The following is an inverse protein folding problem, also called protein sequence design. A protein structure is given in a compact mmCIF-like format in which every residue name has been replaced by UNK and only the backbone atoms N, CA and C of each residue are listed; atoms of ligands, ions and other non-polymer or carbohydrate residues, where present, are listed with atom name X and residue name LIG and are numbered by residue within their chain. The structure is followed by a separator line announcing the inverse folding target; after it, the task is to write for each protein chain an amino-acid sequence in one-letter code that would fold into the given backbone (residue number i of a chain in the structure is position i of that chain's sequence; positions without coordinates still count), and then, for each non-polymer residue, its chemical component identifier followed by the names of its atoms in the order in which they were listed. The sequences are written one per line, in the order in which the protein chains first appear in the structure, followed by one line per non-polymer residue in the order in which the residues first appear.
data_IF_363706270406
#
_entry.id   IF_363706270406
#
_cell.length_a   1.000
_cell.length_b   1.000
_cell.length_c   1.000
_cell.angle_alpha   90.00
_cell.angle_beta   90.00
_cell.angle_gamma   90.00
#
_symmetry.space_group_name_H-M   'P 1'
#
loop_
_entity.id
_entity.type
_entity.pdbx_description
1 polymer ?
#
# COMPACT_ATOMS: atom_id res chain seq x y z
N UNK A 1 -16.63 17.93 0.08
CA UNK A 1 -15.04 18.27 -0.19
C UNK A 1 -14.92 17.42 -1.17
N UNK A 2 -14.58 17.44 -2.46
CA UNK A 2 -14.05 16.69 -3.84
C UNK A 2 -14.30 15.06 -3.50
N UNK A 3 -15.07 14.34 -4.39
CA UNK A 3 -15.35 14.94 -6.01
C UNK A 3 -14.43 14.15 -6.47
N UNK A 4 -13.95 13.15 -6.56
CA UNK A 4 -13.04 12.71 -7.61
C UNK A 4 -13.46 11.52 -8.15
N UNK A 5 -14.88 11.70 -9.05
CA UNK A 5 -15.52 11.43 -10.33
C UNK A 5 -13.92 10.80 -11.32
N UNK A 6 -13.75 9.40 -12.08
CA UNK A 6 -13.04 9.17 -12.45
C UNK A 6 -13.96 9.74 -13.93
N UNK A 7 -13.46 10.39 -15.08
CA UNK A 7 -13.96 10.25 -16.01
C UNK A 7 -14.09 9.11 -17.21
N UNK A 8 -13.45 8.28 -17.17
CA UNK A 8 -13.74 6.93 -17.99
C UNK A 8 -13.41 5.96 -17.36
N UNK A 9 -14.27 4.68 -16.56
CA UNK A 9 -13.76 3.74 -16.37
C UNK A 9 -13.48 2.99 -17.31
N UNK A 10 -12.79 1.59 -17.21
CA UNK A 10 -12.42 0.49 -18.34
C UNK A 10 -13.37 -0.31 -17.76
N UNK A 11 -14.27 -1.35 -18.06
CA UNK A 11 -15.49 -2.08 -17.77
C UNK A 11 -14.72 -3.46 -17.66
N UNK A 12 -14.00 -4.33 -16.72
CA UNK A 12 -13.92 -5.82 -16.81
C UNK A 12 -15.09 -6.67 -16.14
N UNK A 13 -15.61 -7.45 -16.82
CA UNK A 13 -16.57 -8.22 -16.73
C UNK A 13 -15.54 -9.97 -16.16
N UNK A 14 -16.11 -9.50 -14.75
CA UNK A 14 -15.46 -11.17 -14.09
C UNK A 14 -16.48 -11.13 -13.38
N UNK A 15 -17.75 -11.64 -14.14
CA UNK A 15 -18.68 -13.05 -13.40
C UNK A 15 -19.23 -13.26 -14.44
N UNK A 16 -18.77 -15.26 -14.31
CA UNK A 16 -19.66 -16.69 -15.38
C UNK A 16 -20.80 -15.99 -14.91
N UNK A 17 -22.12 -16.07 -16.20
CA UNK A 17 -23.36 -16.01 -15.97
C UNK A 17 -23.70 -16.90 -15.18
N UNK A 18 -24.21 -16.45 -13.48
CA UNK A 18 -25.50 -17.04 -13.04
C UNK A 18 -25.82 -16.02 -12.43
N UNK A 19 -27.33 -15.52 -12.50
CA UNK A 19 -28.23 -15.18 -12.01
C UNK A 19 -27.81 -13.68 -10.76
N UNK A 20 -28.76 -12.86 -11.30
CA UNK A 20 -28.94 -11.55 -10.67
C UNK A 20 -29.57 -11.20 -9.24
N UNK A 21 -29.37 -10.74 -8.41
CA UNK A 21 -29.39 -10.28 -7.43
C UNK A 21 -29.29 -8.39 -7.59
N UNK A 22 -30.14 -7.70 -7.47
CA UNK A 22 -29.86 -6.04 -8.41
C UNK A 22 -30.29 -5.06 -7.12
N UNK A 23 -29.24 -5.15 -6.26
CA UNK A 23 -29.41 -4.08 -5.53
C UNK A 23 -27.68 -4.13 -5.19
N UNK A 24 -27.07 -2.82 -5.18
CA UNK A 24 -25.51 -3.06 -4.83
C UNK A 24 -24.43 -3.47 -5.25
N UNK A 25 -24.47 -4.00 -6.41
CA UNK A 25 -23.26 -3.86 -7.07
C UNK A 25 -22.55 -2.52 -7.52
N UNK A 26 -21.95 -2.06 -6.04
CA UNK A 26 -21.06 -0.94 -6.75
C UNK A 26 -20.07 -1.24 -8.02
N UNK A 27 -20.27 -0.93 -9.14
CA UNK A 27 -19.36 -0.67 -9.93
C UNK A 27 -18.05 -0.35 -9.74
N UNK A 28 -16.72 -0.94 -9.28
CA UNK A 28 -15.84 -0.75 -8.80
C UNK A 28 -15.05 -0.32 -10.48
N UNK A 29 -14.98 1.08 -10.63
CA UNK A 29 -13.99 1.44 -11.39
C UNK A 29 -12.53 1.33 -11.25
N UNK A 30 -11.96 0.70 -12.14
CA UNK A 30 -10.37 0.74 -11.95
C UNK A 30 -9.80 1.89 -13.14
N UNK A 31 -8.84 2.40 -12.82
CA UNK A 31 -8.59 3.59 -13.70
C UNK A 31 -7.79 2.89 -14.99
N UNK A 32 -7.82 3.54 -16.07
CA UNK A 32 -7.11 3.28 -17.36
C UNK A 32 -5.47 3.10 -17.52
N UNK A 33 -5.07 3.72 -16.61
CA UNK A 33 -3.60 3.66 -16.38
C UNK A 33 -3.20 3.33 -15.21
N UNK A 34 -4.13 2.38 -14.83
CA UNK A 34 -3.48 1.66 -13.38
C UNK A 34 -3.10 0.03 -13.58
N UNK A 35 -1.43 0.21 -13.74
CA UNK A 35 -0.37 -1.04 -14.14
C UNK A 35 -0.51 -2.22 -12.47
N UNK A 36 -1.13 -3.28 -13.04
CA UNK A 36 -1.72 -4.26 -11.89
C UNK A 36 -0.32 -5.07 -12.12
N UNK A 37 0.50 -5.97 -11.14
CA UNK A 37 1.38 -6.95 -11.07
C UNK A 37 0.84 -7.39 -10.52
N UNK A 38 1.07 -8.95 -10.76
CA UNK A 38 1.22 -10.25 -9.82
C UNK A 38 2.26 -11.14 -9.38
N UNK A 39 2.97 -11.28 -8.53
CA UNK A 39 4.22 -12.13 -8.11
C UNK A 39 3.68 -13.18 -7.73
N UNK A 40 4.03 -14.33 -7.84
CA UNK A 40 3.55 -15.81 -7.28
C UNK A 40 5.08 -16.03 -6.39
N UNK A 41 4.81 -15.84 -5.44
CA UNK A 41 6.43 -16.32 -4.24
C UNK A 41 5.53 -17.63 -3.40
N UNK A 42 6.26 -18.13 -3.42
CA UNK A 42 6.73 -19.10 -1.93
C UNK A 42 6.50 -18.84 -1.09
N UNK A 43 5.49 -19.36 0.26
CA UNK A 43 5.28 -18.98 1.45
C UNK A 43 6.24 -18.10 2.33
N UNK A 44 7.42 -18.97 2.28
CA UNK A 44 8.72 -18.66 2.90
C UNK A 44 9.09 -17.40 2.29
N UNK A 45 8.89 -17.34 1.05
CA UNK A 45 10.24 -16.13 0.36
C UNK A 45 9.31 -14.83 0.21
N UNK A 46 8.33 -14.78 1.03
CA UNK A 46 6.97 -13.45 0.55
C UNK A 46 7.79 -12.49 0.91
N UNK A 47 8.47 -12.61 2.72
CA UNK A 47 9.18 -11.63 2.90
C UNK A 47 9.90 -10.77 2.64
N UNK A 48 11.16 -11.82 1.72
CA UNK A 48 12.28 -11.16 1.31
C UNK A 48 11.74 -10.73 -0.03
N UNK A 49 11.35 -11.21 -0.99
CA UNK A 49 10.57 -11.09 -2.05
C UNK A 49 9.89 -9.51 -2.10
N UNK A 50 8.81 -9.25 -0.77
CA UNK A 50 8.72 -7.75 -0.71
C UNK A 50 9.68 -6.89 -0.25
N UNK A 51 10.73 -7.16 0.99
CA UNK A 51 11.62 -6.14 0.88
C UNK A 51 12.52 -5.88 -0.05
N UNK A 52 12.88 -6.81 -1.08
CA UNK A 52 13.61 -6.80 -2.25
C UNK A 52 13.08 -5.35 -2.89
N UNK A 53 11.30 -5.91 -3.18
CA UNK A 53 10.65 -4.87 -4.12
C UNK A 53 10.73 -3.65 -3.50
N UNK A 54 10.56 -3.50 -2.30
CA UNK A 54 10.26 -2.01 -1.10
C UNK A 54 11.76 -1.39 -1.64
N UNK A 55 13.65 -2.22 -1.69
CA UNK A 55 14.12 -1.52 -1.98
C UNK A 55 14.71 -1.03 -3.30
N UNK A 56 14.74 -1.83 -4.21
CA UNK A 56 14.53 -2.08 -5.57
C UNK A 56 14.09 -0.80 -5.87
N UNK A 57 12.50 -0.03 -5.56
CA UNK A 57 11.97 1.09 -6.17
C UNK A 57 11.82 1.72 -5.06
N UNK A 58 13.12 2.00 -3.70
CA UNK A 58 13.19 3.25 -3.50
C UNK A 58 14.49 3.83 -3.73
N UNK A 59 15.21 2.70 -4.56
CA UNK A 59 16.50 3.22 -4.66
C UNK A 59 16.74 3.68 -6.46
N UNK A 60 15.98 2.79 -7.21
CA UNK A 60 15.63 3.80 -8.78
C UNK A 60 14.35 4.76 -8.83
N UNK A 61 13.74 5.28 -8.21
CA UNK A 61 12.63 6.15 -8.47
C UNK A 61 12.47 6.92 -7.58
N UNK A 62 12.61 7.02 -6.27
CA UNK A 62 12.09 7.46 -4.87
C UNK A 62 10.49 7.14 -5.23
N UNK A 63 10.28 6.18 -3.83
CA UNK A 63 8.84 5.16 -3.70
C UNK A 63 8.41 5.62 -2.51
N UNK A 64 6.68 5.88 -3.40
CA UNK A 64 5.66 6.68 -2.68
C UNK A 64 4.20 5.15 -2.83
N UNK A 65 5.05 4.64 -1.61
CA UNK A 65 3.43 3.28 -1.66
C UNK A 65 2.88 2.79 -0.47
N UNK A 66 1.88 2.25 -0.34
CA UNK A 66 0.63 1.76 0.41
C UNK A 66 1.20 0.08 0.24
N UNK A 67 1.35 -0.83 1.49
CA UNK A 67 1.49 -1.72 1.59
C UNK A 67 0.22 -2.36 2.47
N UNK A 68 -0.23 -3.02 1.85
CA UNK A 68 -2.04 -3.82 3.23
C UNK A 68 -1.41 -5.27 3.02
N UNK A 69 -2.20 -5.28 4.96
CA UNK A 69 -1.64 -6.56 5.41
C UNK A 69 -3.49 -7.11 6.05
N UNK A 70 -3.25 -8.16 5.93
CA UNK A 70 -4.34 -8.68 6.72
C UNK A 70 -5.15 -8.85 7.63
N UNK A 71 -4.02 -8.57 8.95
CA UNK A 71 -3.86 -8.40 10.40
C UNK A 71 -3.31 -7.27 10.67
N UNK A 72 -3.69 -6.58 11.71
CA UNK A 72 -2.69 -5.31 13.09
C UNK A 72 -1.41 -5.89 12.91
N UNK A 73 -0.99 -7.10 13.77
CA UNK A 73 -0.13 -8.16 14.10
C UNK A 73 0.76 -7.97 12.78
N UNK A 74 0.29 -7.71 11.80
CA UNK A 74 1.36 -8.15 10.19
C UNK A 74 1.65 -6.92 9.84
N UNK A 75 1.10 -5.50 10.04
CA UNK A 75 1.22 -4.59 9.92
C UNK A 75 2.43 -3.76 11.03
N UNK A 76 2.14 -4.14 11.85
CA UNK A 76 2.75 -4.32 13.30
C UNK A 76 4.66 -4.71 13.18
N UNK A 77 4.32 -5.99 13.19
CA UNK A 77 5.71 -6.81 12.83
C UNK A 77 6.39 -6.26 11.24
N UNK A 78 5.52 -5.52 10.37
CA UNK A 78 6.42 -5.50 9.24
C UNK A 78 6.93 -3.90 9.63
N UNK A 79 6.56 -3.40 9.77
CA UNK A 79 6.67 -1.77 10.70
C UNK A 79 7.76 -1.73 10.91
N UNK A 80 7.74 -2.89 12.09
CA UNK A 80 8.89 -2.85 12.91
C UNK A 80 10.60 -3.40 12.08
N UNK A 81 9.89 -4.60 11.25
CA UNK A 81 11.07 -4.89 10.81
C UNK A 81 12.05 -4.14 10.01
N UNK A 82 10.80 -3.06 8.90
CA UNK A 82 11.55 -2.44 7.96
C UNK A 82 11.77 -0.96 8.39
N UNK A 83 11.46 -0.59 9.76
CA UNK A 83 11.77 0.15 10.22
C UNK A 83 13.37 -0.09 11.00
N UNK A 84 13.87 -1.30 11.40
CA UNK A 84 14.90 -1.59 12.23
C UNK A 84 16.05 -1.87 11.15
N UNK A 85 15.62 -2.60 10.16
CA UNK A 85 16.56 -3.30 8.96
C UNK A 85 16.24 -2.56 7.83
N UNK A 86 15.22 -2.05 7.07
CA UNK A 86 15.51 -1.62 5.45
C UNK A 86 15.64 -0.04 5.44
N UNK A 87 15.25 0.77 7.27
CA UNK A 87 15.80 1.79 6.85
C UNK A 87 17.24 2.27 6.77
N UNK A 88 17.96 1.33 7.80
CA UNK A 88 19.15 1.56 7.97
C UNK A 88 19.86 1.56 6.81
N UNK A 89 19.90 0.40 6.16
CA UNK A 89 19.97 0.26 4.30
C UNK A 89 20.09 1.39 3.64
N UNK A 90 18.61 1.55 3.39
CA UNK A 90 18.54 2.69 2.60
C UNK A 90 19.11 4.26 3.21
N UNK A 91 19.14 4.51 4.28
CA UNK A 91 19.92 5.61 4.99
C UNK A 91 21.40 5.20 4.29
N UNK A 92 22.50 4.28 4.25
CA UNK A 92 23.70 4.08 4.30
C UNK A 92 23.81 4.12 2.82
N UNK A 93 22.40 4.11 1.45
CA UNK A 93 22.91 4.89 0.47
C UNK A 93 22.28 5.98 -0.33
N UNK A 94 22.14 6.99 1.03
CA UNK A 94 21.82 7.69 0.84
C UNK A 94 20.36 8.00 0.47
N UNK A 95 19.54 7.14 0.54
CA UNK A 95 17.90 7.38 0.12
C UNK A 95 17.07 7.32 1.55
N UNK A 96 16.55 8.01 1.48
CA UNK A 96 15.22 8.69 2.90
C UNK A 96 14.33 8.24 2.21
N UNK A 97 13.97 6.88 3.03
CA UNK A 97 12.62 5.99 3.00
C UNK A 97 12.03 6.17 4.22
N UNK A 98 11.07 7.14 4.62
CA UNK A 98 10.34 6.93 5.85
C UNK A 98 9.53 5.23 5.51
N UNK A 99 8.97 4.82 6.99
CA UNK A 99 8.10 3.25 7.18
C UNK A 99 7.07 4.31 8.18
N UNK A 100 6.06 4.36 8.15
CA UNK A 100 4.59 4.48 8.34
C UNK A 100 3.76 3.01 8.80
N UNK A 101 3.08 2.85 10.02
CA UNK A 101 2.26 1.83 9.79
C UNK A 101 0.58 2.58 10.53
N UNK A 102 -0.18 2.26 9.93
CA UNK A 102 -1.36 2.38 10.54
C UNK A 102 -2.72 1.07 10.36
N UNK A 103 -3.03 0.98 11.79
CA UNK A 103 -4.42 0.19 11.98
C UNK A 103 -5.14 1.20 13.28
N UNK A 104 -6.03 0.07 13.51
CA UNK A 104 -7.49 0.28 14.00
C UNK A 104 -7.23 0.87 15.42
N UNK A 105 -5.82 0.21 15.96
CA UNK A 105 -5.83 0.35 17.31
C UNK A 105 -4.72 1.71 17.60
N UNK A 106 -4.70 2.58 16.62
CA UNK A 106 -3.71 3.74 16.68
C UNK A 106 -4.54 4.87 17.31
N UNK A 107 -4.29 5.89 18.09
CA UNK A 107 -5.00 7.04 18.39
C UNK A 107 -5.52 7.68 17.16
N UNK A 108 -6.67 8.28 17.27
CA UNK A 108 -7.48 9.30 16.08
C UNK A 108 -6.70 10.46 15.93
N UNK A 109 -6.09 11.25 16.54
CA UNK A 109 -5.24 12.26 16.68
C UNK A 109 -3.63 11.67 15.85
N UNK A 110 -3.15 10.74 16.42
CA UNK A 110 -2.16 10.07 15.89
C UNK A 110 -2.57 9.90 14.55
N UNK A 111 -3.44 9.24 14.51
CA UNK A 111 -4.02 8.81 12.69
C UNK A 111 -3.83 10.07 11.97
N UNK A 112 -4.71 11.04 12.18
CA UNK A 112 -4.95 11.97 11.34
C UNK A 112 -3.83 13.09 11.23
N UNK A 113 -3.43 13.68 12.11
CA UNK A 113 -2.83 14.61 12.21
C UNK A 113 -1.10 14.28 11.98
N UNK A 114 -0.09 13.07 12.51
CA UNK A 114 0.84 13.19 12.26
C UNK A 114 0.88 11.96 10.87
N UNK A 115 0.23 11.10 11.49
CA UNK A 115 1.10 10.55 10.03
C UNK A 115 0.23 9.82 8.37
N UNK A 116 -0.86 10.66 7.90
CA UNK A 116 -1.75 11.10 6.90
C UNK A 116 -1.29 12.38 6.40
N UNK A 117 -0.89 13.69 7.52
CA UNK A 117 -0.10 14.41 7.38
C UNK A 117 1.17 14.25 6.78
N UNK A 118 1.98 13.66 7.12
CA UNK A 118 3.36 13.61 6.94
C UNK A 118 3.42 12.16 5.63
N UNK A 119 2.67 11.79 5.53
CA UNK A 119 2.44 10.72 4.09
C UNK A 119 1.92 11.52 2.96
N UNK A 120 1.03 12.74 3.23
CA UNK A 120 0.70 13.80 1.83
C UNK A 120 1.52 14.38 1.61
N UNK A 121 3.04 15.16 2.67
CA UNK A 121 3.86 16.17 2.44
C UNK A 121 5.17 15.57 2.00
N UNK A 122 5.16 14.36 2.13
CA UNK A 122 6.82 13.42 2.06
C UNK A 122 7.05 13.37 0.64
N UNK A 123 8.08 13.19 0.15
CA UNK A 123 8.35 12.50 -1.54
C UNK A 123 8.82 11.04 -1.22
N UNK A 124 9.32 10.68 -0.40
CA UNK A 124 9.32 9.10 -0.45
C UNK A 124 8.95 8.37 0.72
N UNK A 125 8.06 7.45 0.83
CA UNK A 125 7.23 6.74 2.24
C UNK A 125 7.02 5.97 1.52
N UNK A 126 6.74 4.53 2.39
CA UNK A 126 6.06 3.73 2.88
C UNK A 126 5.10 3.57 3.98
N UNK A 127 3.48 3.63 3.44
CA UNK A 127 2.82 3.31 4.64
C UNK A 127 1.85 1.51 4.83
N UNK A 128 2.15 1.00 5.64
CA UNK A 128 1.17 -0.10 5.85
C UNK A 128 0.08 -0.21 6.38
N UNK A 129 -0.64 -0.51 5.93
CA UNK A 129 -2.18 -0.55 6.40
C UNK A 129 -3.13 -1.71 6.63
N UNK A 130 -3.89 -1.83 7.38
CA UNK A 130 -4.56 -2.96 7.57
C UNK A 130 -5.77 -3.00 6.51
N UNK A 131 -6.34 -3.70 5.63
CA UNK A 131 -7.15 -3.83 4.55
C UNK A 131 -8.82 -3.70 5.09
#
# INVERSE_FOLDING_TARGET
MAGMTLSAPTHVGTLSEHQRDEDDCQDLAVPKNLKQFLCVVPAKLRLVCLSGFIIDNCLKYGFKGLVFMCSQNSVDYHHNLFSAVLFPILQQKEHKCMFFKLHGNMKQEERRGSVFQSFICCFSYLKISLI
#
